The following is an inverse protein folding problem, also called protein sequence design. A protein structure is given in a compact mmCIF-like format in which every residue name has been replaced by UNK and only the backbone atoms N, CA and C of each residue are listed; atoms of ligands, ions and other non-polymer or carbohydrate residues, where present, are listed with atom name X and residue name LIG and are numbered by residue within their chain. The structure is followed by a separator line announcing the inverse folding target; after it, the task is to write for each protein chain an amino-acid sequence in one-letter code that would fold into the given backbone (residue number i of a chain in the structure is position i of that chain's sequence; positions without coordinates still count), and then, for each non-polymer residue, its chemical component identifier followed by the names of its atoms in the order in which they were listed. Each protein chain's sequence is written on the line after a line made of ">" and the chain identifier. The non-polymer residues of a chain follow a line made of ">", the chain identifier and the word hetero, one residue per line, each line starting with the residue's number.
data_IF_151508892176
#
_entry.id   IF_151508892176
#
_cell.length_a   1.000
_cell.length_b   1.000
_cell.length_c   1.000
_cell.angle_alpha   90.00
_cell.angle_beta   90.00
_cell.angle_gamma   90.00
#
_symmetry.space_group_name_H-M   'P 1'
#
loop_
_entity.id
_entity.type
_entity.pdbx_description
1 polymer ?
#
# COMPACT_ATOMS: atom_id res chain seq x y z
N UNK A 1 -15.49 -0.48 -9.18
CA UNK A 1 -15.62 1.20 -8.82
C UNK A 1 -14.46 1.28 -7.99
N UNK A 2 -13.60 1.96 -7.90
CA UNK A 2 -12.58 2.41 -6.91
C UNK A 2 -13.36 4.16 -6.62
N UNK A 3 -13.69 4.10 -4.97
CA UNK A 3 -14.13 5.48 -4.19
C UNK A 3 -13.30 5.36 -3.15
N UNK A 4 -13.14 7.14 -2.63
CA UNK A 4 -13.23 7.08 -0.83
C UNK A 4 -13.97 6.07 -0.57
N UNK A 5 -13.53 5.34 0.82
CA UNK A 5 -13.74 4.74 1.89
C UNK A 5 -14.99 5.22 2.83
N UNK A 6 -16.05 5.26 3.23
CA UNK A 6 -17.04 5.41 4.26
C UNK A 6 -16.67 4.36 5.48
N UNK A 7 -17.53 4.74 6.55
CA UNK A 7 -17.87 4.40 7.83
C UNK A 7 -17.95 3.11 7.87
N UNK A 8 -19.21 2.77 6.94
CA UNK A 8 -19.62 1.36 6.71
C UNK A 8 -18.76 0.42 5.95
N UNK A 9 -17.48 0.84 5.58
CA UNK A 9 -16.33 -0.51 4.57
C UNK A 9 -15.62 -0.90 5.69
N UNK A 10 -15.83 -0.38 7.06
CA UNK A 10 -14.66 -0.44 8.06
C UNK A 10 -14.38 -2.13 8.21
N UNK A 11 -15.96 -2.79 8.21
CA UNK A 11 -15.68 -4.28 9.03
C UNK A 11 -15.90 -4.78 7.39
N UNK A 12 -16.28 -4.34 5.99
CA UNK A 12 -15.18 -5.33 5.24
C UNK A 12 -13.90 -5.14 4.87
N UNK A 13 -13.49 -4.12 5.02
CA UNK A 13 -12.07 -3.78 4.88
C UNK A 13 -10.68 -4.99 6.28
N UNK A 14 -11.78 -4.73 7.17
CA UNK A 14 -10.98 -5.73 8.30
C UNK A 14 -11.61 -7.24 8.38
N UNK A 15 -11.95 -7.48 7.68
CA UNK A 15 -12.61 -9.12 6.47
C UNK A 15 -11.08 -9.16 5.71
N UNK A 16 -11.07 -7.91 4.88
CA UNK A 16 -9.49 -8.93 4.28
C UNK A 16 -8.81 -8.54 4.95
N UNK A 17 -8.47 -7.82 5.84
CA UNK A 17 -7.17 -8.04 6.66
C UNK A 17 -6.27 -9.53 7.11
N UNK A 18 -7.96 -10.12 8.01
CA UNK A 18 -8.06 -10.70 8.42
C UNK A 18 -7.73 -12.28 7.45
N UNK A 19 -8.75 -12.42 5.89
CA UNK A 19 -8.23 -12.84 5.21
C UNK A 19 -6.57 -13.31 4.46
N UNK A 20 -5.77 -12.22 4.36
CA UNK A 20 -4.61 -11.86 4.28
C UNK A 20 -3.85 -12.54 5.27
N UNK A 21 -3.93 -12.56 6.71
CA UNK A 21 -3.52 -12.75 7.33
C UNK A 21 -3.26 -14.37 7.47
N UNK A 22 -5.03 -14.57 7.47
CA UNK A 22 -4.83 -16.72 7.22
C UNK A 22 -4.23 -16.90 6.28
N UNK A 23 -4.05 -16.39 5.21
CA UNK A 23 -3.10 -17.05 4.08
C UNK A 23 -1.45 -17.12 4.27
N UNK A 24 -1.02 -15.51 5.26
CA UNK A 24 0.57 -15.83 5.03
C UNK A 24 0.66 -16.94 6.56
N UNK A 25 -0.54 -17.30 7.45
CA UNK A 25 -0.51 -18.50 7.81
C UNK A 25 -0.14 -19.86 7.19
N UNK A 26 -0.71 -20.11 6.39
CA UNK A 26 -0.18 -20.92 5.23
C UNK A 26 1.06 -20.96 4.77
N UNK A 27 1.32 -20.33 4.36
CA UNK A 27 2.98 -19.67 3.86
C UNK A 27 4.29 -20.03 4.60
N UNK A 28 5.07 -21.31 3.57
CA UNK A 28 6.28 -21.36 4.40
C UNK A 28 7.10 -20.10 4.69
N UNK A 29 6.81 -19.26 4.40
CA UNK A 29 7.65 -17.59 4.09
C UNK A 29 6.95 -16.38 4.26
N UNK A 30 6.52 -15.45 4.99
CA UNK A 30 5.51 -14.24 5.10
C UNK A 30 5.64 -13.48 4.01
N UNK A 31 5.26 -13.10 3.08
CA UNK A 31 5.18 -11.58 2.11
C UNK A 31 4.44 -10.50 2.97
N UNK A 32 3.69 -10.62 3.86
CA UNK A 32 3.87 -8.78 4.43
C UNK A 32 4.45 -8.82 5.50
N UNK A 33 4.86 -9.97 6.44
CA UNK A 33 5.91 -9.64 7.60
C UNK A 33 4.84 -9.47 8.83
N UNK A 34 3.45 -8.62 8.20
CA UNK A 34 2.28 -8.50 9.22
C UNK A 34 2.21 -9.29 10.77
N UNK A 35 1.65 -8.52 11.46
CA UNK A 35 1.48 -9.43 12.89
C UNK A 35 0.01 -9.17 12.97
N UNK A 36 -0.49 -10.17 13.41
CA UNK A 36 -2.44 -10.49 13.76
C UNK A 36 -2.50 -9.84 14.66
N UNK A 37 -3.38 -8.63 14.70
CA UNK A 37 -4.17 -8.04 16.07
C UNK A 37 -2.90 -6.51 16.14
N UNK A 38 -2.31 -6.69 15.59
CA UNK A 38 -1.22 -5.37 15.58
C UNK A 38 -1.74 -4.56 14.31
N UNK A 39 -0.63 -4.96 13.06
CA UNK A 39 -0.83 -4.67 12.43
C UNK A 39 -1.36 -5.31 10.80
N UNK A 40 -1.74 -5.00 9.89
CA UNK A 40 -2.83 -3.88 9.68
C UNK A 40 -4.25 -4.19 10.95
N UNK A 41 -4.92 -3.50 11.15
CA UNK A 41 -5.88 -3.42 11.48
C UNK A 41 -7.03 -2.23 11.56
N UNK A 42 -8.47 -2.77 11.54
CA UNK A 42 -9.69 -2.28 11.50
C UNK A 42 -9.25 -0.38 11.96
N UNK A 43 -8.35 -0.21 13.19
CA UNK A 43 -7.97 0.99 14.12
C UNK A 43 -7.12 2.06 12.74
N UNK A 44 -6.18 1.38 12.20
CA UNK A 44 -5.41 1.99 11.19
C UNK A 44 -5.86 2.20 10.09
N UNK A 45 -7.08 1.61 9.45
CA UNK A 45 -7.96 1.90 8.13
C UNK A 45 -8.95 3.02 8.89
N UNK A 46 -9.60 3.08 10.06
CA UNK A 46 -10.49 4.11 10.53
C UNK A 46 -9.77 5.66 10.61
N UNK A 47 -8.31 5.65 10.90
CA UNK A 47 -7.57 6.96 10.73
C UNK A 47 -7.07 7.29 9.55
N UNK A 48 -6.93 6.42 8.27
CA UNK A 48 -6.99 6.87 7.19
C UNK A 48 -8.59 7.51 6.80
N UNK A 49 -9.51 7.19 7.34
CA UNK A 49 -10.53 7.24 6.86
C UNK A 49 -10.81 8.67 7.34
N UNK A 50 -10.57 8.76 8.86
CA UNK A 50 -11.11 9.87 9.35
C UNK A 50 -10.05 11.31 8.64
N UNK A 51 -8.84 11.08 7.73
CA UNK A 51 -7.97 11.44 7.56
C UNK A 51 -8.56 11.87 5.82
N UNK A 52 -9.54 11.37 5.40
CA UNK A 52 -10.07 11.26 4.44
C UNK A 52 -9.12 10.83 2.98
N UNK A 53 -8.23 9.55 3.22
CA UNK A 53 -7.17 9.37 2.93
C UNK A 53 -7.41 7.85 2.62
N UNK A 54 -8.12 7.01 2.82
CA UNK A 54 -8.40 5.55 2.41
C UNK A 54 -9.60 5.39 1.66
N UNK A 55 -8.87 4.81 0.79
CA UNK A 55 -9.58 4.32 -0.79
C UNK A 55 -10.62 2.99 -0.67
N UNK A 56 -11.23 2.70 -0.96
CA UNK A 56 -11.59 1.25 -1.56
C UNK A 56 -11.85 0.85 -2.90
N UNK A 57 -11.74 -0.54 -3.77
CA UNK A 57 -12.60 -1.18 -4.65
C UNK A 57 -13.37 -2.13 -4.55
N UNK A 58 -14.39 -1.98 -5.39
CA UNK A 58 -15.69 -3.15 -5.41
C UNK A 58 -15.59 -3.40 -6.55
N UNK A 59 -15.98 -4.97 -6.82
CA UNK A 59 -16.92 -5.08 -7.76
C UNK A 59 -18.41 -5.93 -7.41
N UNK A 60 -19.04 -5.56 -8.11
CA UNK A 60 -20.46 -6.27 -7.76
C UNK A 60 -20.70 -6.63 -6.40
N UNK A 61 -20.80 -5.40 -5.81
CA UNK A 61 -21.13 -5.12 -4.23
C UNK A 61 -20.05 -6.06 -3.55
N UNK A 62 -19.47 -6.75 -4.38
CA UNK A 62 -18.30 -7.26 -3.33
C UNK A 62 -16.75 -6.14 -3.07
N UNK A 63 -16.66 -5.60 -1.63
CA UNK A 63 -15.58 -5.02 -1.62
C UNK A 63 -13.86 -5.93 -1.58
N UNK A 64 -13.19 -5.67 -2.34
CA UNK A 64 -12.12 -7.04 -2.41
C UNK A 64 -10.80 -5.81 -1.75
N UNK A 65 -10.52 -4.67 -2.05
CA UNK A 65 -9.32 -4.01 -2.03
C UNK A 65 -9.39 -2.78 -1.01
N UNK A 66 -8.91 -2.36 -0.16
CA UNK A 66 -8.32 -0.84 0.06
C UNK A 66 -6.31 -0.42 0.09
N UNK A 67 -6.32 0.67 0.26
CA UNK A 67 -5.63 1.24 0.37
C UNK A 67 -5.35 2.94 0.69
N UNK A 68 -4.27 3.16 1.32
CA UNK A 68 -4.05 4.43 1.58
C UNK A 68 -3.01 5.40 0.61
N UNK A 69 -3.73 6.85 0.26
CA UNK A 69 -3.18 7.00 -0.88
C UNK A 69 -3.21 9.15 -0.28
N UNK A 70 -1.94 8.73 0.37
CA UNK A 70 -1.23 10.67 0.92
C UNK A 70 -0.36 11.09 0.03
N UNK A 71 0.36 12.14 0.93
CA UNK A 71 1.75 12.88 0.65
C UNK A 71 2.22 12.55 1.66
N UNK A 72 2.18 11.59 2.78
CA UNK A 72 2.52 11.28 4.10
C UNK A 72 4.41 10.29 3.72
N UNK A 73 5.55 10.92 4.05
CA UNK A 73 6.76 10.24 3.61
C UNK A 73 6.42 10.04 5.22
N UNK A 74 7.21 8.29 4.91
CA UNK A 74 7.56 7.65 6.38
C UNK A 74 9.32 8.25 6.76
N UNK A 75 9.81 8.77 7.79
CA UNK A 75 11.14 9.19 8.19
C UNK A 75 12.27 8.74 8.10
N UNK A 76 12.09 7.41 7.63
CA UNK A 76 12.98 6.41 6.79
C UNK A 76 13.16 6.40 5.59
N UNK A 77 12.25 7.59 4.63
CA UNK A 77 12.33 7.85 3.82
C UNK A 77 13.89 8.74 3.17
N UNK A 78 14.14 9.34 4.30
CA UNK A 78 15.02 10.44 4.04
C UNK A 78 16.93 9.23 3.99
N UNK A 79 16.74 8.55 4.34
CA UNK A 79 17.59 7.18 4.29
C UNK A 79 18.05 6.80 2.81
N UNK A 80 16.95 6.56 2.22
CA UNK A 80 16.73 6.48 0.74
C UNK A 80 17.04 7.29 -0.36
N UNK A 81 18.16 6.84 -1.76
CA UNK A 81 18.45 7.49 -2.32
C UNK A 81 17.74 7.74 -3.36
N UNK A 82 16.79 8.29 -2.96
CA UNK A 82 15.84 9.33 -4.07
C UNK A 82 16.41 9.66 -5.35
N UNK A 83 16.04 9.35 -6.67
CA UNK A 83 16.74 9.84 -8.34
C UNK A 83 15.37 10.98 -8.46
N UNK A 84 14.48 10.69 -8.30
CA UNK A 84 13.59 11.72 -8.77
C UNK A 84 13.16 12.64 -7.60
N UNK A 85 13.70 13.85 -7.63
CA UNK A 85 13.32 15.04 -6.69
C UNK A 85 11.93 15.80 -7.22
N UNK A 86 11.33 16.07 -5.80
CA UNK A 86 10.06 17.16 -6.11
C UNK A 86 10.21 17.89 -4.69
N UNK A 87 9.47 18.89 -4.91
CA UNK A 87 8.67 19.35 -3.67
C UNK A 87 7.70 18.40 -3.06
N UNK A 88 8.19 18.41 -1.56
CA UNK A 88 7.47 17.35 -0.19
C UNK A 88 5.63 17.69 -0.89
N UNK A 89 5.23 18.16 -0.83
CA UNK A 89 4.33 18.37 -1.50
C UNK A 89 3.95 17.91 -3.33
N UNK A 90 4.35 17.44 -3.38
CA UNK A 90 3.86 17.14 -5.16
C UNK A 90 4.76 15.54 -5.11
N UNK A 91 4.94 15.26 -3.50
CA UNK A 91 4.78 13.57 -3.53
C UNK A 91 4.15 12.62 -3.33
N UNK A 92 3.48 11.86 -4.11
CA UNK A 92 2.40 11.21 -3.84
C UNK A 92 2.81 9.24 -2.72
N UNK A 93 2.46 9.01 -1.89
CA UNK A 93 3.18 7.84 -1.28
C UNK A 93 2.06 6.98 -1.15
N UNK A 94 2.10 5.49 -1.77
CA UNK A 94 0.76 4.75 -1.57
C UNK A 94 1.11 3.83 -0.23
N UNK A 95 0.63 3.21 1.11
CA UNK A 95 0.20 2.60 2.17
C UNK A 95 -0.42 1.73 1.91
N UNK A 96 0.09 0.64 2.71
CA UNK A 96 -1.17 -0.25 3.17
C UNK A 96 -1.72 -0.86 1.70
N UNK A 97 -1.41 -0.82 0.70
CA UNK A 97 -2.41 -1.28 -0.52
C UNK A 97 -2.59 -3.06 -0.44
N UNK A 98 -3.96 -3.26 0.27
CA UNK A 98 -4.16 -4.60 -0.07
C UNK A 98 -5.16 -5.59 -0.87
N UNK A 99 -4.92 -6.02 -1.08
CA UNK A 99 -6.34 -7.12 -2.21
C UNK A 99 -7.00 -8.30 -1.44
N UNK A 100 -7.84 -8.59 -1.32
CA UNK A 100 -8.18 -9.97 -1.08
C UNK A 100 -7.98 -10.92 -1.66
N UNK A 101 -7.55 -12.26 -0.91
CA UNK A 101 -7.28 -13.30 -1.62
C UNK A 101 -7.68 -13.96 -2.39
N UNK A 102 -8.74 -14.01 -2.41
CA UNK A 102 -10.21 -14.24 -3.52
C UNK A 102 -10.23 -13.05 -5.03
N UNK A 103 -9.20 -12.27 -4.80
CA UNK A 103 -9.20 -11.93 -6.10
C UNK A 103 -7.64 -12.18 -6.56
N UNK A 104 -6.97 -12.54 -5.68
CA UNK A 104 -5.48 -13.17 -6.34
C UNK A 104 -5.38 -13.54 -8.18
N UNK A 105 -4.07 -12.56 -8.19
CA UNK A 105 -3.64 -13.38 -9.80
C UNK A 105 -4.88 -12.49 -10.94
N UNK A 106 -5.54 -12.18 -10.71
CA UNK A 106 -7.15 -11.39 -11.41
C UNK A 106 -6.06 -10.07 -12.11
N UNK A 107 -4.91 -9.28 -11.73
CA UNK A 107 -4.16 -8.00 -12.41
C UNK A 107 -5.25 -7.17 -11.29
N UNK A 108 -5.83 -7.04 -10.24
CA UNK A 108 -6.85 -5.81 -9.24
C UNK A 108 -5.34 -5.14 -8.85
N UNK A 109 -4.34 -6.19 -7.99
CA UNK A 109 -3.32 -4.65 -7.73
C UNK A 109 -2.62 -3.68 -9.04
N UNK A 110 -2.57 -4.26 -10.05
CA UNK A 110 -2.58 -2.94 -10.88
C UNK A 110 -3.32 -2.12 -11.87
N UNK A 111 -4.81 -2.76 -11.33
CA UNK A 111 -5.60 -1.55 -11.65
C UNK A 111 -5.40 -0.20 -10.02
N UNK A 112 -5.35 -0.86 -9.08
CA UNK A 112 -4.76 -0.01 -7.90
C UNK A 112 -4.31 0.69 -8.01
N UNK A 113 -3.06 0.36 -8.70
CA UNK A 113 -1.98 1.46 -8.82
C UNK A 113 -2.18 2.28 -10.02
N UNK A 114 -2.56 1.75 -10.81
CA UNK A 114 -2.64 2.86 -12.19
C UNK A 114 -3.64 3.66 -11.90
N UNK A 115 -4.40 3.72 -10.93
CA UNK A 115 -5.92 4.60 -10.37
C UNK A 115 -4.88 5.31 -9.50
N UNK A 116 -3.89 4.91 -8.55
CA UNK A 116 -3.16 5.88 -7.70
C UNK A 116 -2.91 6.87 -8.53
N UNK A 117 -1.60 6.44 -9.55
CA UNK A 117 -0.84 7.09 -10.58
C UNK A 117 -2.17 8.61 -11.00
N UNK A 118 -2.94 8.12 -11.69
CA UNK A 118 -3.88 9.01 -12.39
C UNK A 118 -4.56 10.12 -10.96
N UNK A 119 -4.60 9.46 -9.87
CA UNK A 119 -5.54 10.26 -9.06
C UNK A 119 -4.26 11.14 -8.62
N UNK A 120 -3.25 11.07 -8.22
CA UNK A 120 -2.06 11.20 -7.54
C UNK A 120 -1.82 12.90 -9.13
N UNK A 121 -2.09 12.76 -10.49
CA UNK A 121 -1.47 13.96 -11.71
C UNK A 121 -2.83 14.82 -11.36
N UNK A 122 -3.93 14.30 -11.12
CA UNK A 122 -5.35 15.20 -10.89
C UNK A 122 -4.73 16.27 -9.45
N UNK A 123 -4.10 15.58 -8.82
CA UNK A 123 -3.56 16.33 -7.81
C UNK A 123 -2.68 17.38 -7.40
N UNK A 124 -1.77 17.02 -8.79
CA UNK A 124 -0.53 17.81 -9.03
C UNK A 124 0.67 17.29 -8.62
N UNK A 125 0.54 15.96 -7.98
CA UNK A 125 1.45 15.31 -7.60
C UNK A 125 2.70 14.72 -9.03
N UNK A 126 4.06 15.26 -8.65
CA UNK A 126 4.66 14.61 -9.56
C UNK A 126 6.03 13.70 -9.76
N UNK A 127 5.66 12.92 -8.57
CA UNK A 127 6.39 12.10 -8.03
C UNK A 127 5.48 10.64 -7.06
N UNK A 128 5.41 9.41 -7.63
CA UNK A 128 5.27 8.38 -6.45
C UNK A 128 6.34 7.70 -6.15
N UNK A 129 5.89 7.30 -5.00
CA UNK A 129 6.69 6.54 -3.92
C UNK A 129 5.97 5.45 -3.35
N UNK A 130 6.46 4.79 -2.71
CA UNK A 130 5.76 3.31 -1.90
C UNK A 130 7.01 2.68 -1.52
N UNK A 131 6.85 1.75 -0.72
CA UNK A 131 7.85 0.77 0.04
C UNK A 131 6.67 -0.71 -0.44
N UNK A 132 7.51 -1.61 0.13
CA UNK A 132 6.96 -2.95 0.18
C UNK A 132 7.82 -3.89 0.89
N UNK A 133 7.76 -4.81 2.00
CA UNK A 133 8.84 -5.98 2.62
C UNK A 133 9.80 -6.62 1.37
N UNK A 134 10.83 -6.83 1.74
CA UNK A 134 12.09 -7.63 1.02
C UNK A 134 11.92 -8.57 0.39
N UNK A 135 10.69 -9.33 1.50
CA UNK A 135 10.11 -10.40 1.29
C UNK A 135 8.83 -11.07 0.68
N UNK A 136 8.41 -9.37 0.02
CA UNK A 136 7.03 -9.75 -0.32
C UNK A 136 7.45 -9.90 -1.98
N UNK A 137 7.93 -11.32 -2.77
CA UNK A 137 7.83 -11.78 -4.18
C UNK A 137 7.04 -11.17 -4.77
N UNK A 138 5.37 -11.33 -4.73
CA UNK A 138 4.98 -10.64 -5.88
C UNK A 138 4.94 -9.29 -6.19
N UNK A 139 4.41 -8.62 -4.91
CA UNK A 139 4.94 -7.04 -5.00
C UNK A 139 6.15 -6.52 -5.75
N UNK A 140 7.40 -6.64 -5.03
CA UNK A 140 8.69 -6.70 -5.23
C UNK A 140 9.02 -6.94 -7.25
N UNK A 141 8.38 -8.21 -7.60
CA UNK A 141 7.83 -7.83 -8.91
C UNK A 141 7.44 -7.52 -9.76
N UNK A 142 5.75 -6.79 -9.38
CA UNK A 142 5.03 -6.35 -9.83
C UNK A 142 5.69 -4.90 -10.67
N UNK A 143 5.99 -3.79 -9.09
CA UNK A 143 6.35 -2.43 -9.11
C UNK A 143 7.19 -2.31 -10.23
N UNK A 144 8.35 -3.09 -10.05
CA UNK A 144 9.43 -2.64 -12.26
C UNK A 144 8.75 -2.98 -13.24
N UNK A 145 7.94 -4.14 -13.04
CA UNK A 145 6.81 -4.13 -14.24
C UNK A 145 5.89 -3.20 -14.90
N UNK A 146 5.50 -2.40 -13.67
CA UNK A 146 4.60 -0.85 -13.48
C UNK A 146 5.60 0.41 -14.10
N UNK A 147 6.80 0.19 -14.35
CA UNK A 147 7.82 1.20 -14.21
C UNK A 147 8.74 1.86 -13.30
N UNK A 148 8.12 1.74 -11.95
CA UNK A 148 8.71 2.09 -10.89
C UNK A 148 10.26 1.39 -11.02
N UNK A 149 10.96 2.28 -10.31
CA UNK A 149 12.45 2.29 -9.42
C UNK A 149 12.80 1.53 -8.75
N UNK A 150 13.42 1.15 -7.93
CA UNK A 150 14.28 0.33 -6.77
C UNK A 150 14.88 1.93 -6.67
N UNK A 151 14.70 2.33 -5.69
CA UNK A 151 15.43 3.67 -5.09
C UNK A 151 16.54 3.01 -3.87
N UNK A 152 16.35 2.38 -3.52
CA UNK A 152 16.90 1.96 -2.28
C UNK A 152 16.06 0.42 -1.45
N UNK A 153 16.79 0.21 -0.37
CA UNK A 153 16.00 -0.47 0.94
C UNK A 153 16.73 0.14 2.02
N UNK A 154 16.13 -0.23 3.01
CA UNK A 154 16.52 0.38 4.47
C UNK A 154 15.66 -0.51 5.49
N UNK A 155 15.79 -0.65 6.94
CA UNK A 155 15.43 -1.22 7.90
C UNK A 155 14.17 -0.19 8.58
N UNK A 156 13.64 -0.69 8.98
CA UNK A 156 12.18 0.07 9.49
C UNK A 156 12.15 -0.56 10.82
N UNK A 157 11.58 0.21 11.72
CA UNK A 157 10.73 -0.44 13.03
C UNK A 157 9.30 -0.04 13.07
N UNK A 158 8.64 -0.67 11.93
CA UNK A 158 7.27 -0.14 11.69
C UNK A 158 6.53 -0.19 12.85
N UNK A 159 5.82 0.61 12.58
CA UNK A 159 4.94 1.05 14.15
C UNK A 159 5.32 0.61 15.59
N UNK A 160 6.78 0.74 15.61
CA UNK A 160 7.28 0.33 16.86
C UNK A 160 6.98 -1.40 17.16
N UNK A 161 7.22 -2.00 16.59
CA UNK A 161 7.25 -3.63 16.79
C UNK A 161 7.44 -4.78 15.70
N UNK A 162 7.55 -3.67 14.35
CA UNK A 162 7.88 -4.89 13.56
C UNK A 162 8.96 -4.28 12.88
N UNK A 163 10.28 -4.82 13.04
CA UNK A 163 11.86 -4.87 12.56
C UNK A 163 11.54 -6.05 11.38
N UNK A 164 11.95 -5.05 10.04
CA UNK A 164 11.74 -5.56 8.76
C UNK A 164 12.65 -4.68 7.94
N UNK A 165 13.18 -5.10 6.42
CA UNK A 165 13.58 -4.38 5.62
C UNK A 165 12.41 -3.98 4.60
N UNK A 166 12.74 -2.69 4.25
CA UNK A 166 11.59 -2.08 2.93
C UNK A 166 12.13 -1.75 1.93
N UNK A 167 11.95 -2.56 0.60
CA UNK A 167 12.36 -1.93 -0.73
C UNK A 167 11.26 -1.06 -1.04
N UNK A 168 11.91 0.23 -0.77
CA UNK A 168 11.22 1.52 -1.35
C UNK A 168 11.74 2.11 -3.10
N UNK A 169 10.23 2.20 -3.36
CA UNK A 169 10.75 2.69 -5.17
C UNK A 169 9.85 3.51 -5.44
N UNK A 170 9.97 3.99 -6.82
CA UNK A 170 9.78 5.62 -7.19
C UNK A 170 9.29 5.75 -8.74
N UNK A 171 8.31 6.64 -8.79
CA UNK A 171 8.57 6.44 -10.33
C UNK A 171 7.75 8.28 -10.63
N UNK A 172 8.37 8.98 -12.04
CA UNK A 172 8.01 10.00 -12.09
C UNK A 172 6.26 9.86 -12.54
N UNK A 173 5.60 11.17 -12.54
CA UNK A 173 4.29 10.55 -12.74
C UNK A 173 4.20 11.53 -14.16
#
# INVERSE_FOLDING_TARGET
>A
MIRLAVEADLEAIGKIYDEILEEEDKRPASYTNWQRGKYPTVHHARKALEDGELWVAEEDGDLYAAFVLNGKQLPEYHNIPWQFEAPVDEVAVIHTLVVSPRWAGKGKARELVAFCEEESRRKGWTVMRLDTYEGNYPANRMYPKLGYRLAGATEFFFQGFIHEILNCYEKQL
#
